data_IF_173901256091
#
_entry.id   IF_173901256091
#
_cell.length_a   1.000
_cell.length_b   1.000
_cell.length_c   1.000
_cell.angle_alpha   90.00
_cell.angle_beta   90.00
_cell.angle_gamma   90.00
#
_symmetry.space_group_name_H-M   'P 1'
#
loop_
_entity.id
_entity.type
_entity.pdbx_description
1 polymer ?
#
# COMPACT_ATOMS: atom_id res chain seq x y z
N UNK A 1 1.09 -16.56 13.03
CA UNK A 1 0.35 -15.29 13.19
C UNK A 1 0.85 -14.05 13.04
N UNK A 2 1.03 -13.17 12.18
CA UNK A 2 1.86 -12.26 11.95
C UNK A 2 1.80 -11.57 12.98
N UNK A 3 3.44 -10.75 13.21
CA UNK A 3 3.77 -10.42 14.20
C UNK A 3 3.45 -9.16 13.87
N UNK A 4 3.60 -8.15 15.27
CA UNK A 4 4.13 -6.94 15.18
C UNK A 4 5.25 -6.12 14.46
N UNK A 5 6.29 -7.05 14.85
CA UNK A 5 7.65 -7.32 14.10
C UNK A 5 7.30 -6.83 12.59
N UNK A 6 7.07 -8.29 12.06
CA UNK A 6 6.57 -8.37 10.68
C UNK A 6 5.81 -6.79 10.06
N UNK A 7 4.85 -6.97 10.46
CA UNK A 7 4.02 -5.25 10.21
C UNK A 7 5.14 -4.17 10.40
N UNK A 8 5.95 -4.08 11.20
CA UNK A 8 7.19 -2.77 11.07
C UNK A 8 7.64 -2.88 10.27
N UNK A 9 8.44 -4.08 9.96
CA UNK A 9 9.67 -4.44 8.99
C UNK A 9 8.95 -4.06 7.21
N UNK A 10 7.57 -4.03 7.58
CA UNK A 10 7.03 -3.54 5.89
C UNK A 10 7.22 -2.16 6.11
N UNK A 11 6.64 -1.60 7.07
CA UNK A 11 6.66 -0.29 6.86
C UNK A 11 7.56 0.57 6.83
N UNK A 12 8.77 0.09 7.77
CA UNK A 12 10.30 0.41 7.75
C UNK A 12 10.97 0.45 6.07
N UNK A 13 9.87 -1.28 5.41
CA UNK A 13 10.54 -0.86 3.92
C UNK A 13 10.11 -0.21 2.93
N UNK A 14 8.75 0.66 3.53
CA UNK A 14 8.18 1.35 2.56
C UNK A 14 8.80 2.90 2.47
N UNK A 15 8.84 3.17 4.34
CA UNK A 15 9.82 4.58 4.39
C UNK A 15 11.34 4.58 3.41
N UNK A 16 11.92 3.70 3.54
CA UNK A 16 13.35 3.46 2.49
C UNK A 16 13.34 3.12 1.61
N UNK A 17 12.55 2.59 0.72
CA UNK A 17 11.84 2.47 -0.93
C UNK A 17 11.43 3.05 -1.60
N UNK A 18 10.35 4.08 -0.72
CA UNK A 18 9.21 4.84 -1.37
C UNK A 18 9.75 6.08 -1.93
N UNK A 19 10.94 7.10 -1.40
CA UNK A 19 11.29 7.69 -1.76
C UNK A 19 12.13 7.89 -3.64
N UNK A 20 12.41 6.43 -3.35
CA UNK A 20 13.41 6.32 -4.90
C UNK A 20 11.91 5.35 -5.94
N UNK A 21 11.24 4.31 -5.57
CA UNK A 21 9.98 4.26 -6.34
C UNK A 21 8.85 5.01 -6.12
N UNK A 22 8.85 5.87 -5.48
CA UNK A 22 7.73 7.01 -5.75
C UNK A 22 6.18 6.40 -6.08
N UNK A 23 5.36 4.97 -5.24
CA UNK A 23 4.47 4.26 -5.51
C UNK A 23 3.29 4.61 -4.28
N UNK A 24 3.56 5.06 -3.39
CA UNK A 24 2.51 5.22 -2.59
C UNK A 24 2.10 7.14 -2.14
N UNK A 25 0.93 7.31 -2.17
CA UNK A 25 0.50 8.52 -2.09
C UNK A 25 0.32 8.89 -0.80
N UNK A 26 0.24 8.20 0.01
CA UNK A 26 -0.08 7.67 1.71
C UNK A 26 0.20 6.92 2.32
N UNK A 27 1.16 6.48 3.36
CA UNK A 27 1.16 5.19 4.20
C UNK A 27 0.66 5.70 5.48
N UNK A 28 -0.18 4.40 6.24
CA UNK A 28 -1.10 4.83 7.30
C UNK A 28 -0.32 3.76 8.40
N UNK A 29 0.71 4.28 8.83
CA UNK A 29 1.44 3.71 9.78
C UNK A 29 0.70 3.59 11.05
N UNK A 30 0.34 4.12 11.75
CA UNK A 30 -0.49 4.35 12.99
C UNK A 30 -1.83 3.26 13.08
N UNK A 31 -2.34 3.50 11.87
CA UNK A 31 -3.91 2.87 11.73
C UNK A 31 -3.62 1.14 11.16
N UNK A 32 -2.40 1.20 10.95
CA UNK A 32 -1.78 -0.14 10.15
C UNK A 32 -1.47 -1.00 11.54
N UNK A 33 -0.45 -0.22 12.27
CA UNK A 33 -0.33 -0.67 13.72
C UNK A 33 -1.73 -1.19 14.64
N UNK A 34 -2.71 0.21 14.75
CA UNK A 34 -4.03 -0.52 15.18
C UNK A 34 -4.48 -1.38 14.69
N UNK A 35 -5.05 -1.49 13.83
CA UNK A 35 -5.75 -2.34 13.41
C UNK A 35 -5.18 -4.01 13.46
N UNK A 36 -4.12 -4.61 13.67
CA UNK A 36 -3.23 -5.48 13.66
C UNK A 36 -4.07 -6.75 15.13
N UNK A 37 -4.12 -6.07 15.90
CA UNK A 37 -4.12 -7.20 17.09
C UNK A 37 -5.71 -7.74 16.73
N UNK A 38 -6.52 -7.01 16.29
CA UNK A 38 -7.40 -7.74 15.62
C UNK A 38 -7.03 -8.48 14.52
N UNK A 39 -6.98 -8.11 13.38
CA UNK A 39 -6.66 -8.80 12.22
C UNK A 39 -5.98 -10.05 12.17
N UNK A 40 -4.97 -10.23 13.04
CA UNK A 40 -3.95 -11.29 13.49
C UNK A 40 -4.76 -12.45 13.92
N UNK A 41 -5.97 -12.29 13.99
CA UNK A 41 -7.13 -13.53 14.79
C UNK A 41 -7.64 -14.14 13.38
N UNK A 42 -8.12 -12.99 12.27
CA UNK A 42 -8.46 -13.46 11.13
C UNK A 42 -7.94 -14.44 10.30
N UNK A 43 -8.69 -14.98 8.98
CA UNK A 43 -7.92 -15.79 7.99
C UNK A 43 -6.91 -15.50 7.40
N UNK A 44 -6.67 -14.27 7.19
CA UNK A 44 -5.47 -13.66 6.44
C UNK A 44 -4.21 -12.91 7.23
N UNK A 45 -4.68 -13.01 8.89
CA UNK A 45 -3.97 -13.26 9.77
C UNK A 45 -2.95 -11.79 9.55
N UNK A 46 -3.26 -10.56 9.24
CA UNK A 46 -2.51 -9.54 9.64
C UNK A 46 -2.26 -9.03 8.42
N UNK A 47 -1.90 -9.50 7.25
CA UNK A 47 -1.29 -9.50 5.75
C UNK A 47 -1.63 -7.88 5.55
N UNK A 48 -0.62 -7.27 5.19
CA UNK A 48 0.08 -6.25 4.86
C UNK A 48 -0.66 -6.01 3.51
N UNK A 49 -1.42 -5.23 3.00
CA UNK A 49 -1.66 -4.66 1.82
C UNK A 49 -2.05 -2.88 1.18
N UNK A 50 -1.67 -2.43 -0.02
CA UNK A 50 -1.68 -1.65 -0.18
C UNK A 50 -3.28 -1.45 -1.35
N UNK A 51 -3.96 -0.13 -1.47
CA UNK A 51 -4.95 0.05 -2.20
C UNK A 51 -4.78 1.25 -3.19
N UNK A 52 -5.32 1.19 -4.52
CA UNK A 52 -4.73 1.76 -5.80
C UNK A 52 -5.43 3.39 -5.14
N UNK A 53 -5.06 4.22 -5.43
CA UNK A 53 -5.33 5.69 -5.04
C UNK A 53 -6.33 6.09 -3.77
N UNK A 54 -6.30 7.46 -3.86
CA UNK A 54 -7.04 7.38 -2.75
C UNK A 54 -8.57 7.15 -1.88
N UNK A 55 -9.00 7.03 -2.71
CA UNK A 55 -10.47 5.94 -2.64
C UNK A 55 -10.47 4.51 -2.47
N UNK A 56 -9.03 3.66 -3.10
CA UNK A 56 -9.05 2.74 -3.03
C UNK A 56 -9.78 1.74 -1.66
N UNK A 57 -9.29 2.30 -0.78
CA UNK A 57 -9.83 1.57 0.91
C UNK A 57 -11.52 1.92 0.88
N UNK A 58 -11.78 2.28 0.54
CA UNK A 58 -13.43 2.22 0.30
C UNK A 58 -14.05 1.27 -0.58
N UNK A 59 -13.32 0.54 -1.56
CA UNK A 59 -13.62 -0.88 -2.59
C UNK A 59 -14.28 -1.67 -2.17
N UNK A 60 -15.14 -2.08 -2.50
CA UNK A 60 -15.81 -3.63 -2.52
C UNK A 60 -14.74 -4.45 -1.68
N UNK A 61 -13.44 -4.93 -2.74
CA UNK A 61 -12.38 -5.74 -2.36
C UNK A 61 -11.70 -5.40 -1.23
N UNK A 62 -11.06 -4.11 -1.16
CA UNK A 62 -10.38 -3.88 0.11
C UNK A 62 -11.30 -3.79 1.83
N UNK A 63 -12.82 -3.95 1.34
CA UNK A 63 -13.35 -3.80 2.59
C UNK A 63 -13.86 -5.77 3.06
N UNK A 64 -13.56 -6.30 2.14
CA UNK A 64 -13.52 -7.62 1.89
C UNK A 64 -11.86 -8.41 2.49
N UNK A 65 -11.09 -7.99 2.07
CA UNK A 65 -9.65 -8.41 2.68
C UNK A 65 -9.72 -8.06 4.35
N UNK A 66 -10.13 -6.66 4.15
CA UNK A 66 -9.83 -5.92 5.81
C UNK A 66 -11.07 -7.07 7.01
N UNK A 67 -12.05 -7.14 6.58
CA UNK A 67 -13.00 -7.96 7.05
C UNK A 67 -12.26 -9.78 6.89
N UNK A 68 -11.73 -9.84 6.53
CA UNK A 68 -11.19 -11.36 6.16
C UNK A 68 -9.16 -11.50 7.12
N UNK A 69 -9.21 -10.25 7.66
CA UNK A 69 -7.71 -9.53 8.37
C UNK A 69 -6.50 -8.66 7.48
N UNK A 70 -6.64 -8.26 6.90
CA UNK A 70 -5.66 -7.92 5.61
C UNK A 70 -5.88 -6.33 6.64
N UNK A 71 -4.59 -6.09 6.46
CA UNK A 71 -4.02 -4.86 6.91
C UNK A 71 -3.88 -3.72 5.82
N UNK A 72 -4.45 -2.60 5.61
CA UNK A 72 -4.57 -1.90 4.87
C UNK A 72 -2.83 -0.94 5.29
N UNK A 73 -1.92 -0.54 4.56
CA UNK A 73 -0.76 -0.04 4.58
C UNK A 73 -0.88 1.47 4.42
N UNK A 74 -1.83 1.20 2.62
CA UNK A 74 -1.36 2.83 2.55
C UNK A 74 -2.21 3.00 1.27
N UNK A 75 -1.91 3.98 0.22
CA UNK A 75 -2.51 4.39 -1.21
C UNK A 75 -1.55 4.32 -2.17
N UNK A 76 -1.46 3.46 -3.02
CA UNK A 76 -0.74 3.59 -4.39
C UNK A 76 -0.68 5.30 -5.29
N UNK A 77 0.02 5.60 -6.03
CA UNK A 77 -0.24 6.28 -6.81
C UNK A 77 -0.84 4.81 -7.97
N UNK A 78 -1.71 6.33 -8.45
CA UNK A 78 -2.95 5.95 -10.12
C UNK A 78 -2.71 7.04 -11.02
N UNK A 79 -2.66 6.59 -12.25
CA UNK A 79 -2.89 7.37 -13.17
C UNK A 79 -4.01 8.26 -12.95
N UNK A 80 -3.51 10.00 -13.26
CA UNK A 80 -4.43 11.05 -13.11
C UNK A 80 -5.71 11.08 -13.95
N UNK A 81 -6.42 11.98 -13.88
CA UNK A 81 -7.18 12.28 -14.80
C UNK A 81 -7.01 12.81 -16.23
N UNK A 82 -7.63 12.05 -17.07
CA UNK A 82 -7.03 11.90 -18.87
C UNK A 82 -5.73 11.50 -19.18
N UNK A 83 -5.43 10.49 -18.35
CA UNK A 83 -4.21 9.88 -18.83
C UNK A 83 -4.69 8.40 -19.90
N UNK A 84 -4.26 8.64 -21.01
CA UNK A 84 -4.53 7.07 -21.58
C UNK A 84 -3.86 5.54 -20.88
N UNK A 85 -3.09 6.06 -19.87
CA UNK A 85 -1.87 5.00 -20.11
C UNK A 85 -2.67 4.57 -18.20
N UNK A 86 -2.36 3.35 -18.16
CA UNK A 86 -2.89 3.01 -16.59
C UNK A 86 -1.76 2.30 -15.92
N UNK A 87 -0.54 2.22 -16.25
CA UNK A 87 0.54 1.69 -15.69
C UNK A 87 1.32 2.38 -14.60
N UNK A 88 1.39 4.15 -14.61
CA UNK A 88 2.02 4.64 -13.31
C UNK A 88 1.00 6.16 -13.38
N UNK A 89 1.30 6.63 -11.97
CA UNK A 89 0.58 7.92 -11.64
C UNK A 89 1.68 8.50 -11.03
N UNK A 90 1.13 9.90 -10.39
CA UNK A 90 2.03 10.91 -9.42
C UNK A 90 1.84 9.90 -7.61
N UNK A 91 3.38 9.74 -6.91
CA UNK A 91 3.07 9.57 -5.59
C UNK A 91 3.22 10.50 -5.27
N UNK A 92 3.77 10.71 -4.01
CA UNK A 92 4.05 11.52 -2.93
C UNK A 92 5.84 12.44 -3.44
N UNK A 93 6.02 11.88 -3.81
CA UNK A 93 7.63 11.91 -4.47
C UNK A 93 7.66 12.27 -5.85
N UNK A 94 6.82 11.99 -6.50
CA UNK A 94 6.81 12.04 -7.89
C UNK A 94 6.61 11.16 -8.85
N UNK A 95 6.68 11.05 -10.07
CA UNK A 95 6.29 9.61 -11.28
C UNK A 95 6.65 8.33 -10.51
N UNK A 96 6.29 7.51 -9.89
CA UNK A 96 6.21 5.80 -10.05
C UNK A 96 7.07 5.46 -10.97
N UNK A 97 8.20 4.53 -10.53
CA UNK A 97 9.62 4.20 -10.68
C UNK A 97 9.51 2.48 -11.17
N UNK A 98 9.88 2.42 -12.10
CA UNK A 98 10.00 1.09 -12.08
C UNK A 98 11.07 0.26 -11.40
N UNK A 99 10.66 -0.94 -10.74
CA UNK A 99 12.25 -0.91 -9.49
C UNK A 99 13.26 -2.21 -10.18
N UNK A 100 12.94 -2.46 -11.23
CA UNK A 100 14.05 -3.01 -12.17
C UNK A 100 15.12 -2.31 -13.19
N UNK A 101 14.13 -1.04 -13.62
CA UNK A 101 14.89 -0.67 -14.77
C UNK A 101 13.94 0.48 -14.89
N UNK A 102 14.84 1.59 -13.97
CA UNK A 102 13.80 3.56 -13.05
C UNK A 102 13.45 4.14 -14.64
N UNK A 103 14.41 3.76 -15.97
CA UNK A 103 13.79 4.21 -17.47
C UNK A 103 12.78 3.78 -18.24
N UNK A 104 11.72 2.73 -17.41
CA UNK A 104 10.72 2.11 -18.03
C UNK A 104 9.91 2.49 -17.10
N UNK A 105 8.16 2.25 -17.41
CA UNK A 105 7.27 2.37 -17.04
C UNK A 105 7.17 1.12 -15.86
N UNK A 106 6.77 1.20 -14.60
CA UNK A 106 6.55 0.27 -13.48
C UNK A 106 5.69 -1.15 -14.45
#
# INVERSE_FOLDING_TARGET
MADSGELREVLAAIDREDPGLRAFLDVWHEDALARLPAASRLPLAGLPFAVKGPTGIRSFAARRLIAAGGVPVGSTSVPGPGTYWQTWGLGRHGRTVNPWRADRTP
#
